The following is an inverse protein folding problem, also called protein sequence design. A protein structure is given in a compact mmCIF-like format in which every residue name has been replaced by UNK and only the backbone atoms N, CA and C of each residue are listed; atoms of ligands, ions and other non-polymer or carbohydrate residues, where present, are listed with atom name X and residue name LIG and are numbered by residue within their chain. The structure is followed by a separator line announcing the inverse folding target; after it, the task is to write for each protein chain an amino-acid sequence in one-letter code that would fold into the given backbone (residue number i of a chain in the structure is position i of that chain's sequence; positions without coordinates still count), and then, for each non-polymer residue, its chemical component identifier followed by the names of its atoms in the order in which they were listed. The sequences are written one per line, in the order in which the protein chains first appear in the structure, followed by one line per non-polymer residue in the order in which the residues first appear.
data_IF_446558120009
#
_entry.id   IF_446558120009
#
_cell.length_a   1.000
_cell.length_b   1.000
_cell.length_c   1.000
_cell.angle_alpha   90.00
_cell.angle_beta   90.00
_cell.angle_gamma   90.00
#
_symmetry.space_group_name_H-M   'P 1'
#
loop_
_entity.id
_entity.type
_entity.pdbx_description
1 polymer ?
#
# COMPACT_ATOMS: atom_id res chain seq x y z
N UNK A 1 3.13 -17.51 -2.74
CA UNK A 1 3.34 -15.81 -2.31
C UNK A 1 2.18 -15.92 -1.13
N UNK A 2 2.54 -15.14 0.00
CA UNK A 2 1.42 -15.10 1.37
C UNK A 2 0.63 -14.22 0.72
N UNK A 3 -0.93 -13.98 0.75
CA UNK A 3 -1.59 -13.02 0.16
C UNK A 3 -1.83 -12.22 1.33
N UNK A 4 -1.10 -11.00 1.02
CA UNK A 4 -0.21 -9.73 1.52
C UNK A 4 -1.35 -8.63 1.34
N UNK A 5 -2.66 -9.07 0.40
CA UNK A 5 -3.90 -8.14 1.01
C UNK A 5 -4.02 -8.69 2.34
N UNK A 6 -4.05 -9.84 2.96
CA UNK A 6 -4.79 -10.78 4.02
C UNK A 6 -3.87 -9.69 5.46
N UNK A 7 -2.70 -9.45 5.67
CA UNK A 7 -1.74 -9.19 6.60
C UNK A 7 -2.58 -7.48 7.26
N UNK A 8 -2.26 -7.36 8.17
CA UNK A 8 -3.23 -6.56 9.09
C UNK A 8 -1.79 -5.35 8.43
N UNK A 9 -2.02 -3.83 8.95
CA UNK A 9 -1.47 -3.41 8.88
C UNK A 9 0.04 -2.78 9.68
N UNK A 10 -0.08 -3.53 10.61
CA UNK A 10 1.17 -3.22 11.92
C UNK A 10 2.23 -4.10 11.23
N UNK A 11 1.46 -5.80 10.59
CA UNK A 11 2.07 -6.74 10.11
C UNK A 11 3.11 -6.25 9.21
N UNK A 12 2.09 -5.38 7.88
CA UNK A 12 3.22 -5.16 6.79
C UNK A 12 3.78 -3.58 7.06
N UNK A 13 3.89 -2.92 7.91
CA UNK A 13 4.77 -2.02 8.01
C UNK A 13 5.97 -2.74 8.79
N UNK A 14 5.83 -3.45 10.02
CA UNK A 14 7.58 -4.10 10.09
C UNK A 14 7.84 -4.66 9.11
N UNK A 15 7.38 -5.53 7.80
CA UNK A 15 7.95 -6.25 6.84
C UNK A 15 8.23 -5.14 5.86
N UNK A 16 7.90 -3.86 5.80
CA UNK A 16 8.00 -3.20 5.22
C UNK A 16 9.54 -2.61 5.47
N UNK A 17 8.94 -1.91 6.77
CA UNK A 17 10.35 -1.61 7.03
C UNK A 17 11.61 -2.49 7.53
N UNK A 18 11.38 -3.54 7.76
CA UNK A 18 12.33 -4.59 7.55
C UNK A 18 13.09 -5.03 6.02
N UNK A 19 12.37 -4.80 5.13
CA UNK A 19 12.86 -5.25 3.84
C UNK A 19 12.52 -6.13 3.52
N UNK A 20 11.31 -7.36 4.28
CA UNK A 20 10.67 -8.09 4.31
C UNK A 20 10.46 -8.49 2.82
N UNK A 21 9.51 -7.32 2.73
CA UNK A 21 8.54 -6.79 1.68
C UNK A 21 8.50 -5.65 0.74
N UNK A 22 8.49 -5.38 -0.19
CA UNK A 22 8.58 -3.91 -0.66
C UNK A 22 6.79 -3.19 -0.31
N UNK A 23 7.34 -2.24 -0.59
CA UNK A 23 5.90 -1.41 -0.11
C UNK A 23 5.58 -1.36 -1.87
N UNK A 24 5.86 -1.07 -2.49
CA UNK A 24 5.27 -1.25 -4.56
C UNK A 24 5.01 -2.84 -4.89
N UNK A 25 5.51 -3.94 -3.93
CA UNK A 25 4.67 -5.01 -3.95
C UNK A 25 3.16 -5.36 -3.37
N UNK A 26 3.10 -4.47 -1.99
CA UNK A 26 1.97 -4.73 -1.73
C UNK A 26 0.65 -3.85 -2.09
N UNK A 27 1.17 -2.84 -2.69
CA UNK A 27 0.12 -1.81 -3.14
C UNK A 27 -0.26 -2.53 -4.52
N UNK A 28 0.78 -2.78 -5.15
CA UNK A 28 0.66 -3.79 -6.48
C UNK A 28 -0.71 -5.43 -6.68
N UNK A 29 -0.70 -5.84 -4.99
CA UNK A 29 -1.57 -6.91 -4.70
C UNK A 29 -2.99 -5.93 -4.59
N UNK A 30 -2.76 -5.03 -3.42
CA UNK A 30 -4.18 -4.16 -3.49
C UNK A 30 -4.31 -4.03 -4.96
N UNK A 31 -4.08 -3.11 -5.97
CA UNK A 31 -4.42 -2.59 -7.09
C UNK A 31 -4.94 -3.92 -7.88
N UNK A 32 -4.52 -5.30 -7.66
CA UNK A 32 -4.47 -6.05 -8.18
C UNK A 32 -5.91 -7.09 -8.20
N UNK A 33 -5.83 -7.32 -6.71
CA UNK A 33 -7.39 -7.32 -5.62
C UNK A 33 -8.77 -6.24 -6.25
N UNK A 34 -8.60 -5.09 -6.09
CA UNK A 34 -9.53 -4.18 -6.15
C UNK A 34 -10.14 -4.18 -8.07
N UNK A 35 -8.98 -4.05 -9.28
CA UNK A 35 -9.33 -4.76 -9.98
C UNK A 35 -10.37 -5.75 -10.36
N UNK A 36 -9.87 -7.41 -9.41
CA UNK A 36 -10.47 -8.51 -9.68
C UNK A 36 -11.84 -8.78 -8.96
N UNK A 37 -12.57 -7.30 -8.26
CA UNK A 37 -13.46 -7.51 -7.52
C UNK A 37 -14.47 -6.68 -7.21
N UNK A 38 -14.03 -5.16 -7.45
CA UNK A 38 -15.03 -4.00 -7.23
C UNK A 38 -16.04 -3.82 -8.31
N UNK A 39 -15.44 -4.33 -9.63
CA UNK A 39 -16.76 -4.40 -10.45
C UNK A 39 -18.36 -4.88 -9.86
N UNK A 40 -18.39 -6.00 -8.64
CA UNK A 40 -19.15 -6.57 -8.02
C UNK A 40 -19.40 -5.43 -7.16
N UNK A 41 -18.29 -4.91 -6.25
CA UNK A 41 -18.64 -3.96 -4.86
C UNK A 41 -19.24 -2.73 -4.88
N UNK A 42 -18.30 -2.55 -6.36
CA UNK A 42 -18.46 -0.62 -5.86
C UNK A 42 -18.27 -0.01 -4.84
N UNK A 43 -16.91 -0.33 -4.38
CA UNK A 43 -16.49 -0.06 -3.13
C UNK A 43 -15.16 1.48 -3.67
N UNK A 44 -15.21 1.49 -4.42
CA UNK A 44 -14.01 2.66 -4.96
C UNK A 44 -14.94 3.53 -5.68
N UNK A 45 -14.77 5.02 -5.64
CA UNK A 45 -14.81 6.11 -6.22
C UNK A 45 -14.11 6.38 -7.35
N UNK A 46 -12.88 6.19 -6.93
CA UNK A 46 -11.77 6.76 -7.56
C UNK A 46 -10.50 6.04 -6.79
N UNK A 47 -9.91 5.30 -7.75
CA UNK A 47 -8.16 4.88 -8.12
C UNK A 47 -7.53 5.34 -8.08
N UNK A 48 -6.19 5.98 -7.51
CA UNK A 48 -5.02 7.22 -7.35
C UNK A 48 -3.62 5.82 -7.45
N UNK A 49 -3.90 4.45 -9.03
CA UNK A 49 -2.56 3.60 -8.84
C UNK A 49 -1.75 4.30 -8.61
N UNK A 50 -1.21 5.35 -10.42
CA UNK A 50 0.00 5.61 -10.37
C UNK A 50 0.47 5.95 -9.11
N UNK A 51 -0.18 7.12 -8.37
CA UNK A 51 0.34 8.32 -7.18
C UNK A 51 0.60 7.09 -6.04
N UNK A 52 -0.14 6.03 -5.82
CA UNK A 52 0.11 4.49 -4.86
C UNK A 52 1.15 4.53 -5.06
N UNK A 53 1.84 3.90 -6.65
CA UNK A 53 2.37 3.25 -6.65
C UNK A 53 4.40 4.34 -6.71
N UNK A 54 3.90 5.35 -6.79
CA UNK A 54 5.08 6.34 -6.83
C UNK A 54 5.60 6.72 -5.31
N UNK A 55 4.15 7.13 -4.45
CA UNK A 55 4.42 6.83 -3.03
C UNK A 55 5.11 5.69 -2.27
N UNK A 56 5.17 4.43 -2.71
CA UNK A 56 5.57 3.18 -2.10
C UNK A 56 6.93 3.22 -2.69
N UNK A 57 7.05 3.08 -4.27
CA UNK A 57 8.92 3.32 -4.55
C UNK A 57 9.09 4.70 -3.56
N UNK A 58 8.93 5.31 -3.20
CA UNK A 58 9.96 6.28 -2.59
C UNK A 58 10.20 6.03 -1.30
N UNK A 59 9.10 5.40 -0.53
CA UNK A 59 9.63 4.06 1.04
C UNK A 59 10.88 3.22 0.55
N UNK A 60 10.25 2.61 -0.46
CA UNK A 60 11.44 1.27 -0.93
C UNK A 60 12.43 1.98 -1.00
N UNK A 61 12.81 3.11 -1.44
CA UNK A 61 14.01 3.99 -1.93
C UNK A 61 14.70 4.11 -0.53
N UNK A 62 13.77 4.53 0.47
CA UNK A 62 14.11 5.03 1.81
C UNK A 62 14.29 3.81 2.70
N UNK A 63 13.61 2.46 2.26
CA UNK A 63 14.21 1.48 3.33
C UNK A 63 15.61 0.88 2.69
N UNK A 64 15.52 0.92 1.37
CA UNK A 64 16.85 0.65 0.59
C UNK A 64 18.28 1.24 0.74
N UNK A 65 18.19 2.26 1.34
CA UNK A 65 18.95 3.44 1.51
C UNK A 65 19.05 3.19 3.43
N UNK A 66 18.53 2.96 4.09
CA UNK A 66 18.37 2.25 5.37
C UNK A 66 18.12 4.05 6.04
N UNK A 67 17.07 4.65 5.46
CA UNK A 67 17.06 5.66 6.00
C UNK A 67 15.91 5.67 7.26
N UNK A 68 15.65 6.35 8.31
CA UNK A 68 14.74 6.43 9.09
C UNK A 68 13.32 7.10 8.11
N UNK A 69 12.29 5.42 8.77
CA UNK A 69 10.88 5.82 8.26
C UNK A 69 10.38 6.77 9.25
N UNK A 70 9.08 7.64 8.76
CA UNK A 70 9.14 8.95 9.18
C UNK A 70 7.68 8.04 10.18
N UNK A 71 7.14 6.94 9.46
CA UNK A 71 6.44 6.35 10.83
C UNK A 71 5.85 4.86 10.52
N UNK A 72 5.62 4.26 11.61
CA UNK A 72 5.09 2.78 11.38
C UNK A 72 4.40 2.47 10.11
N UNK A 73 3.73 3.00 9.57
CA UNK A 73 2.53 2.82 8.71
C UNK A 73 3.20 3.39 7.84
N UNK A 74 4.70 3.63 7.08
CA UNK A 74 5.07 4.61 5.71
C UNK A 74 5.14 3.10 4.81
N UNK A 75 4.67 3.25 3.67
CA UNK A 75 4.48 2.09 2.86
C UNK A 75 3.36 1.66 2.74
N UNK A 76 2.24 1.65 4.09
CA UNK A 76 0.96 0.60 3.91
C UNK A 76 0.00 1.60 3.11
N UNK A 77 -0.53 0.55 2.72
CA UNK A 77 -1.73 1.37 1.35
C UNK A 77 -2.59 1.61 2.28
N UNK A 78 -3.16 2.89 2.06
CA UNK A 78 -4.52 3.23 2.74
C UNK A 78 -5.78 3.94 1.89
N UNK A 79 -7.10 3.45 1.90
CA UNK A 79 -8.09 3.94 1.06
C UNK A 79 -9.08 4.70 1.93
N UNK A 80 -8.54 6.04 1.53
CA UNK A 80 -9.99 7.10 2.18
C UNK A 80 -11.73 7.17 1.51
N UNK A 81 -12.14 7.51 2.92
CA UNK A 81 -13.32 7.75 2.64
C UNK A 81 -13.78 8.91 1.80
N UNK A 82 -14.30 9.04 1.04
CA UNK A 82 -14.97 10.27 -0.39
C UNK A 82 -16.00 10.93 0.77
N UNK A 83 -15.93 11.47 1.62
CA UNK A 83 -16.93 12.75 2.69
C UNK A 83 -16.50 13.92 2.72
N UNK A 84 -15.22 13.68 2.57
CA UNK A 84 -14.13 14.95 2.74
C UNK A 84 -14.12 15.55 1.44
N UNK A 85 -14.07 16.80 0.95
CA UNK A 85 -13.76 17.87 0.14
C UNK A 85 -12.41 17.72 0.43
N UNK A 86 -11.22 16.85 -0.89
CA UNK A 86 -9.88 16.98 -0.91
C UNK A 86 -9.49 18.22 -1.79
#
# INVERSE_FOLDING_TARGET
MSDLTRLDAATLGTKIAAGEVSSTEVVQACLDQIAATDGDYNAFLHVGSERALEAAATVDSAVAAGERLPSPLAGVPLALKDVFTT
#
